data_IF_573330725192
#
_entry.id   IF_573330725192
#
_cell.length_a   1.000
_cell.length_b   1.000
_cell.length_c   1.000
_cell.angle_alpha   90.00
_cell.angle_beta   90.00
_cell.angle_gamma   90.00
#
_symmetry.space_group_name_H-M   'P 1'
#
loop_
_entity.id
_entity.type
_entity.pdbx_description
1 polymer ?
#
# COMPACT_ATOMS: atom_id res chain seq x y z
N UNK A 1 4.89 -22.81 -3.90
CA UNK A 1 3.77 -22.49 -2.80
C UNK A 1 3.08 -23.32 -2.35
N UNK A 2 1.82 -23.27 -3.86
CA UNK A 2 0.61 -24.72 -3.30
C UNK A 2 1.10 -26.05 -3.42
N UNK A 3 2.27 -26.38 -4.33
CA UNK A 3 2.64 -28.14 -4.11
C UNK A 3 3.18 -28.07 -2.42
N UNK A 4 3.97 -27.37 -2.35
CA UNK A 4 4.65 -27.66 -0.55
C UNK A 4 3.40 -27.62 0.51
N UNK A 5 2.20 -26.62 0.34
CA UNK A 5 1.14 -27.10 1.10
C UNK A 5 0.54 -28.10 0.89
N UNK A 6 0.05 -28.43 0.06
CA UNK A 6 -0.64 -30.10 -0.52
C UNK A 6 0.30 -31.41 -0.03
N UNK A 7 1.46 -31.09 -0.19
CA UNK A 7 2.40 -32.07 0.16
C UNK A 7 2.15 -31.89 1.92
N UNK A 8 2.49 -30.97 2.76
CA UNK A 8 2.35 -31.35 3.81
C UNK A 8 0.88 -31.44 4.80
N UNK A 9 0.06 -31.05 3.71
CA UNK A 9 -1.21 -31.94 4.03
C UNK A 9 -1.54 -33.53 4.04
N UNK A 10 -0.86 -33.47 3.63
CA UNK A 10 -0.56 -35.58 3.16
C UNK A 10 -1.07 -35.64 2.25
N UNK A 11 -1.45 -34.67 0.53
CA UNK A 11 -1.68 -35.03 -0.74
C UNK A 11 -0.90 -35.53 -1.45
N UNK A 12 -1.23 -36.50 -2.14
CA UNK A 12 -0.32 -36.71 -3.12
C UNK A 12 -0.14 -36.06 -4.38
N UNK A 13 1.30 -35.61 -4.55
CA UNK A 13 1.36 -34.06 -5.23
C UNK A 13 2.35 -34.36 -6.49
N UNK A 14 2.19 -33.91 -7.90
CA UNK A 14 3.25 -34.36 -8.68
C UNK A 14 4.08 -33.29 -8.58
N UNK A 15 5.45 -32.96 -8.85
CA UNK A 15 6.21 -32.45 -8.99
C UNK A 15 6.01 -31.00 -10.17
N UNK A 16 5.55 -31.95 -11.57
CA UNK A 16 4.74 -31.08 -12.69
C UNK A 16 3.53 -30.62 -12.11
N UNK A 17 3.85 -29.22 -12.31
CA UNK A 17 2.31 -27.94 -12.56
C UNK A 17 2.27 -27.55 -13.72
N UNK A 18 0.78 -27.55 -13.85
CA UNK A 18 0.47 -26.76 -15.40
C UNK A 18 -0.04 -25.02 -15.36
N UNK A 19 0.26 -24.27 -15.90
CA UNK A 19 -0.23 -22.63 -15.85
C UNK A 19 -1.35 -22.47 -17.24
N UNK A 20 -2.17 -22.66 -16.90
CA UNK A 20 -3.39 -21.87 -18.19
C UNK A 20 -3.19 -20.64 -18.50
N UNK A 21 -2.41 -20.15 -19.65
CA UNK A 21 -2.49 -19.02 -20.12
C UNK A 21 -3.56 -18.63 -21.22
N UNK A 22 -4.32 -17.86 -21.12
CA UNK A 22 -5.30 -17.06 -22.09
C UNK A 22 -4.71 -15.82 -22.60
N UNK A 23 -4.78 -15.88 -24.09
CA UNK A 23 -4.33 -14.52 -25.04
C UNK A 23 -5.79 -14.12 -25.37
N UNK A 24 -6.28 -13.11 -25.12
CA UNK A 24 -7.33 -12.44 -25.64
C UNK A 24 -6.81 -11.90 -27.26
N UNK A 25 -7.37 -12.61 -28.39
CA UNK A 25 -7.09 -12.13 -29.23
C UNK A 25 -7.24 -10.89 -29.67
N UNK A 26 -6.72 -9.88 -30.05
CA UNK A 26 -7.40 -8.64 -30.18
C UNK A 26 -6.48 -7.74 -31.63
N UNK A 27 -4.61 -8.00 -31.46
CA UNK A 27 -4.54 -7.43 -32.72
C UNK A 27 -4.52 -8.00 -33.88
N UNK A 28 -5.03 -8.28 -34.84
CA UNK A 28 -5.13 -8.14 -36.52
C UNK A 28 -6.17 -8.68 -36.75
N UNK A 29 -6.72 -9.07 -35.99
CA UNK A 29 -8.24 -10.15 -35.86
C UNK A 29 -9.82 -9.46 -36.30
N UNK A 30 -10.04 -9.06 -37.54
CA UNK A 30 -11.05 -8.92 -37.94
C UNK A 30 -12.52 -9.53 -37.47
N UNK A 31 -13.47 -8.68 -37.29
CA UNK A 31 -14.81 -8.88 -37.17
C UNK A 31 -14.99 -9.43 -35.13
N UNK A 32 -14.21 -8.63 -34.58
CA UNK A 32 -14.31 -8.25 -33.21
C UNK A 32 -15.56 -7.07 -32.46
N UNK A 33 -15.58 -6.51 -33.59
CA UNK A 33 -16.60 -5.32 -33.56
C UNK A 33 -17.96 -5.48 -34.60
N UNK A 34 -19.02 -5.75 -34.29
CA UNK A 34 -20.40 -6.04 -35.31
C UNK A 34 -20.97 -4.51 -35.07
N UNK A 35 -20.60 -3.65 -36.07
CA UNK A 35 -21.48 -2.48 -36.43
C UNK A 35 -22.88 -2.60 -36.83
N UNK A 36 -23.30 -3.45 -37.14
CA UNK A 36 -24.98 -3.45 -37.31
C UNK A 36 -25.55 -4.56 -36.32
N UNK A 37 -24.82 -5.67 -35.22
CA UNK A 37 -25.77 -5.60 -33.96
C UNK A 37 -25.23 -5.15 -32.63
N UNK A 38 -24.28 -3.75 -32.80
CA UNK A 38 -23.79 -3.24 -31.60
C UNK A 38 -23.45 -4.43 -30.64
N UNK A 39 -22.77 -5.45 -31.40
CA UNK A 39 -21.70 -6.42 -30.46
C UNK A 39 -20.64 -6.63 -30.58
N UNK A 40 -19.80 -7.54 -29.95
CA UNK A 40 -18.71 -7.76 -29.78
C UNK A 40 -17.84 -9.19 -29.64
N UNK A 41 -17.01 -9.62 -30.39
CA UNK A 41 -16.70 -11.22 -29.97
C UNK A 41 -15.53 -10.61 -30.13
N UNK A 42 -14.74 -11.55 -28.85
CA UNK A 42 -13.40 -12.34 -28.73
C UNK A 42 -12.93 -13.40 -28.64
N UNK A 43 -11.69 -13.57 -29.66
CA UNK A 43 -11.32 -14.70 -29.04
C UNK A 43 -10.16 -14.47 -28.09
N UNK A 44 -10.33 -16.00 -27.48
CA UNK A 44 -9.28 -16.40 -26.65
C UNK A 44 -8.13 -17.72 -26.73
N UNK A 45 -7.49 -17.52 -26.57
CA UNK A 45 -5.81 -18.94 -27.58
C UNK A 45 -5.52 -19.14 -25.89
N UNK A 46 -6.12 -20.27 -25.60
CA UNK A 46 -5.53 -21.12 -24.38
C UNK A 46 -4.33 -21.98 -24.53
N UNK A 47 -3.29 -21.78 -23.88
CA UNK A 47 -1.83 -22.86 -23.83
C UNK A 47 -2.12 -23.16 -22.37
N UNK A 48 -1.34 -24.28 -22.60
CA UNK A 48 -0.96 -25.17 -21.24
C UNK A 48 0.39 -24.91 -21.32
N UNK A 49 1.46 -24.45 -20.41
CA UNK A 49 2.35 -24.43 -20.42
C UNK A 49 2.76 -25.25 -18.84
N UNK A 50 3.84 -26.04 -19.45
CA UNK A 50 4.51 -27.17 -17.94
C UNK A 50 4.83 -26.57 -17.34
N UNK A 51 5.41 -26.52 -16.18
CA UNK A 51 6.47 -26.42 -15.23
C UNK A 51 6.76 -27.50 -14.24
N UNK A 52 7.93 -27.57 -14.02
CA UNK A 52 8.61 -29.00 -13.38
C UNK A 52 8.28 -27.56 -12.05
N UNK A 53 8.06 -27.86 -10.73
CA UNK A 53 8.17 -26.91 -9.63
C UNK A 53 9.18 -27.45 -8.27
N UNK A 54 9.59 -26.68 -8.01
CA UNK A 54 10.39 -27.35 -6.88
C UNK A 54 10.21 -26.64 -5.42
N UNK A 55 9.91 -27.07 -4.45
CA UNK A 55 9.25 -26.19 -2.77
C UNK A 55 10.77 -26.39 -1.84
N UNK A 56 11.78 -27.44 -1.88
CA UNK A 56 12.55 -27.39 -1.20
C UNK A 56 13.00 -25.89 -0.20
N UNK A 57 13.34 -24.90 -1.17
CA UNK A 57 13.22 -23.59 -0.65
C UNK A 57 12.30 -22.85 0.54
N UNK A 58 11.44 -23.09 0.48
CA UNK A 58 9.85 -23.05 1.39
C UNK A 58 10.46 -22.77 2.64
N UNK A 59 10.75 -23.92 3.29
CA UNK A 59 11.17 -23.97 4.50
C UNK A 59 12.20 -22.74 4.88
N UNK A 60 13.02 -23.12 4.41
CA UNK A 60 14.00 -22.07 4.63
C UNK A 60 13.65 -20.65 4.69
N UNK A 61 13.03 -20.29 3.25
CA UNK A 61 12.10 -18.71 3.12
C UNK A 61 11.01 -18.03 3.77
N UNK A 62 10.13 -19.48 4.55
CA UNK A 62 9.70 -19.47 5.75
C UNK A 62 9.81 -18.54 7.23
N UNK A 63 11.34 -19.22 7.56
CA UNK A 63 12.18 -18.96 8.99
C UNK A 63 12.51 -17.62 8.57
N UNK A 64 13.21 -17.45 7.69
CA UNK A 64 13.93 -16.28 7.08
C UNK A 64 12.77 -15.03 7.25
N UNK A 65 11.52 -15.19 6.48
CA UNK A 65 10.42 -14.05 6.45
C UNK A 65 9.97 -14.18 8.39
N UNK A 66 9.89 -14.98 9.00
CA UNK A 66 9.82 -15.06 10.64
C UNK A 66 10.68 -13.95 11.06
N UNK A 67 11.77 -14.60 10.94
CA UNK A 67 13.10 -13.95 11.69
C UNK A 67 12.64 -11.95 11.72
N UNK A 68 12.62 -11.89 10.35
CA UNK A 68 12.65 -10.67 10.02
C UNK A 68 11.59 -9.76 10.85
N UNK A 69 10.40 -10.42 10.69
CA UNK A 69 8.61 -10.33 10.80
C UNK A 69 9.15 -9.37 12.70
N UNK A 70 9.64 -10.86 13.54
CA UNK A 70 9.98 -10.93 14.55
C UNK A 70 10.99 -9.54 15.39
N UNK A 71 11.41 -9.32 14.37
CA UNK A 71 12.39 -8.22 14.85
C UNK A 71 11.56 -6.87 15.42
N UNK A 72 12.37 -6.05 16.43
CA UNK A 72 11.68 -5.13 17.19
C UNK A 72 12.35 -4.14 16.06
N UNK A 73 12.89 -3.68 14.90
CA UNK A 73 13.26 -2.59 14.10
C UNK A 73 12.96 -2.84 13.00
N UNK A 74 12.67 -1.90 12.27
CA UNK A 74 12.90 -1.66 10.90
C UNK A 74 13.97 -2.36 10.07
N UNK A 75 13.90 -3.77 8.89
CA UNK A 75 14.72 -3.71 8.45
C UNK A 75 14.93 -2.96 7.36
N UNK A 76 16.30 -2.57 7.13
CA UNK A 76 17.08 -2.10 5.87
C UNK A 76 16.47 -2.38 4.71
N UNK A 77 15.87 -1.82 3.74
CA UNK A 77 15.24 -1.33 2.06
C UNK A 77 15.95 -2.01 1.55
N UNK A 78 15.88 -2.74 0.36
CA UNK A 78 16.25 -3.09 -1.05
C UNK A 78 16.82 -1.87 -1.24
N UNK A 79 17.87 -1.60 -2.50
CA UNK A 79 18.23 -0.56 -2.77
C UNK A 79 17.35 0.02 -4.15
N UNK A 80 16.46 -0.68 -4.91
CA UNK A 80 15.34 -0.60 -5.76
C UNK A 80 13.85 -0.49 -4.93
N UNK A 81 13.80 -0.15 -3.45
CA UNK A 81 12.35 0.23 -3.05
C UNK A 81 11.86 1.01 -2.90
N UNK A 82 10.58 0.94 -4.05
CA UNK A 82 9.84 2.43 -4.05
C UNK A 82 9.11 2.53 -2.65
N UNK A 83 9.02 1.82 -1.88
CA UNK A 83 8.31 2.61 -0.38
C UNK A 83 9.13 3.21 0.46
N UNK A 84 10.70 2.92 0.11
CA UNK A 84 11.97 3.55 1.11
C UNK A 84 12.11 4.75 0.48
N UNK A 85 11.97 4.91 -1.10
CA UNK A 85 12.07 6.28 -1.80
C UNK A 85 10.62 7.19 -1.32
N UNK A 86 9.37 6.80 -0.88
CA UNK A 86 8.27 7.33 -0.83
C UNK A 86 8.51 8.09 0.60
N UNK A 87 8.77 6.92 1.48
CA UNK A 87 8.92 7.44 3.11
C UNK A 87 9.88 8.76 3.35
N UNK A 88 11.09 8.39 2.43
CA UNK A 88 12.33 9.54 2.61
C UNK A 88 11.87 10.95 1.85
N UNK A 89 11.52 10.64 0.41
CA UNK A 89 10.73 11.83 0.10
C UNK A 89 9.81 12.80 0.95
N UNK A 90 8.96 11.96 1.92
CA UNK A 90 7.83 12.21 2.89
C UNK A 90 8.49 13.15 3.78
N UNK A 91 9.72 12.33 4.70
CA UNK A 91 11.05 12.77 5.10
C UNK A 91 11.59 14.12 5.12
N UNK A 92 11.91 14.20 4.05
CA UNK A 92 12.87 15.44 3.33
C UNK A 92 11.44 16.62 3.31
N UNK A 93 10.28 16.03 2.60
CA UNK A 93 9.72 17.24 2.33
C UNK A 93 9.15 17.89 3.94
N UNK A 94 9.30 17.15 4.81
CA UNK A 94 8.89 17.43 6.60
C UNK A 94 9.88 18.13 6.79
N UNK A 95 11.01 17.63 6.60
CA UNK A 95 12.39 18.21 7.20
C UNK A 95 12.54 19.61 6.76
N UNK A 96 12.19 20.17 5.20
CA UNK A 96 12.44 21.40 4.58
C UNK A 96 11.96 22.54 5.37
N UNK A 97 10.35 21.85 6.01
CA UNK A 97 9.61 23.01 6.64
C UNK A 97 10.51 23.12 8.12
N UNK A 98 11.72 22.66 8.67
CA UNK A 98 12.11 22.75 9.55
C UNK A 98 13.43 23.62 9.35
N UNK A 99 14.00 24.11 7.88
CA UNK A 99 15.13 24.39 8.25
C UNK A 99 14.67 26.11 7.71
N UNK A 100 14.01 26.86 7.66
CA UNK A 100 13.89 28.39 7.66
C UNK A 100 14.31 28.96 8.68
N UNK A 101 15.58 28.85 9.23
CA UNK A 101 16.06 29.95 10.45
C UNK A 101 16.67 30.82 9.71
N UNK A 102 15.56 32.24 9.97
CA UNK A 102 16.37 33.77 9.78
C UNK A 102 15.48 34.82 9.08
N UNK A 103 14.91 34.92 9.73
CA UNK A 103 14.09 36.51 9.73
C UNK A 103 12.86 37.16 9.22
N UNK A 104 11.67 36.77 10.28
CA UNK A 104 10.50 37.26 9.94
C UNK A 104 9.09 36.59 11.30
N UNK A 105 9.18 37.25 12.17
CA UNK A 105 8.41 36.81 12.62
C UNK A 105 6.59 36.40 12.56
N UNK A 106 6.86 37.66 11.28
CA UNK A 106 5.53 37.43 10.42
C UNK A 106 5.17 36.03 9.64
N UNK A 107 6.34 35.52 9.21
CA UNK A 107 7.03 34.66 7.98
C UNK A 107 6.09 33.10 8.84
N UNK A 108 7.24 33.06 10.21
CA UNK A 108 6.92 31.80 11.13
C UNK A 108 5.41 31.69 11.18
N UNK A 109 4.77 32.82 11.63
CA UNK A 109 3.40 32.87 11.94
C UNK A 109 2.29 32.37 10.95
N UNK A 110 2.80 32.88 9.52
CA UNK A 110 2.01 32.47 8.55
C UNK A 110 2.58 30.70 7.52
N UNK A 111 3.23 30.36 8.29
CA UNK A 111 3.67 29.05 7.80
C UNK A 111 3.11 28.42 8.80
N UNK A 112 3.06 28.69 9.91
CA UNK A 112 2.51 28.12 11.34
C UNK A 112 0.85 27.92 10.91
N UNK A 113 0.03 29.03 10.40
CA UNK A 113 -0.86 28.90 9.84
C UNK A 113 -1.50 27.98 8.83
N UNK A 114 -0.68 28.47 7.62
CA UNK A 114 -0.69 27.35 6.59
C UNK A 114 -0.35 25.84 6.68
N UNK A 115 0.72 25.57 7.52
CA UNK A 115 0.77 24.05 8.16
C UNK A 115 -0.27 23.52 9.02
N UNK A 116 -0.91 24.78 9.73
CA UNK A 116 -2.54 24.09 10.64
C UNK A 116 -3.57 24.10 10.01
N UNK A 117 -3.84 25.20 8.73
CA UNK A 117 -4.59 24.86 7.23
C UNK A 117 -4.46 23.63 6.35
N UNK A 118 -3.42 22.98 6.83
CA UNK A 118 -2.85 21.96 6.15
C UNK A 118 -3.04 20.40 6.57
N UNK A 119 -2.91 20.54 7.91
CA UNK A 119 -3.17 19.47 8.88
C UNK A 119 -4.90 19.72 9.29
N UNK A 120 -5.52 20.70 9.12
CA UNK A 120 -7.31 21.18 9.31
C UNK A 120 -7.66 20.34 8.09
N UNK A 121 -7.17 20.37 6.77
CA UNK A 121 -7.58 20.02 5.64
C UNK A 121 -7.12 18.13 5.17
N UNK A 122 -6.34 18.12 6.05
CA UNK A 122 -5.94 16.53 5.84
C UNK A 122 -6.93 16.00 6.77
N UNK A 123 -7.34 16.40 8.19
CA UNK A 123 -7.91 16.01 8.91
C UNK A 123 -9.73 15.77 8.36
N UNK A 124 -10.18 16.69 7.85
CA UNK A 124 -11.59 16.87 6.94
C UNK A 124 -11.36 15.72 5.44
N UNK A 125 -10.13 15.77 5.13
CA UNK A 125 -10.78 14.38 3.96
C UNK A 125 -10.67 13.09 4.70
N UNK A 126 -9.66 12.98 5.50
CA UNK A 126 -9.67 11.57 6.38
C UNK A 126 -11.22 11.68 6.89
N UNK A 127 -11.95 12.50 7.76
CA UNK A 127 -13.10 12.65 7.96
C UNK A 127 -14.07 12.28 7.31
N UNK A 128 -14.22 12.97 5.75
CA UNK A 128 -14.82 12.86 4.73
C UNK A 128 -15.05 10.94 4.33
N UNK A 129 -13.39 10.44 4.24
CA UNK A 129 -13.17 9.44 3.62
C UNK A 129 -13.91 8.12 4.43
N UNK A 130 -13.81 8.39 6.05
CA UNK A 130 -14.50 7.82 6.88
C UNK A 130 -16.19 7.40 6.96
N UNK A 131 -16.73 8.83 6.44
CA UNK A 131 -18.12 8.75 6.59
C UNK A 131 -18.53 7.95 5.30
N UNK A 132 -17.81 8.02 3.94
CA UNK A 132 -17.69 7.67 2.96
C UNK A 132 -18.03 5.94 2.83
N UNK A 133 -16.69 5.43 3.75
CA UNK A 133 -16.84 4.29 4.25
C UNK A 133 -17.78 3.67 4.76
N UNK A 134 -18.19 4.27 5.84
CA UNK A 134 -19.35 3.76 6.92
C UNK A 134 -20.38 3.56 6.03
N UNK A 135 -21.09 4.65 5.08
CA UNK A 135 -22.42 4.59 4.10
C UNK A 135 -22.04 3.15 3.17
N UNK A 136 -21.10 2.82 2.89
CA UNK A 136 -21.32 1.19 2.00
C UNK A 136 -21.03 0.28 2.99
N UNK A 137 -21.99 -0.37 2.56
CA UNK A 137 -22.41 -1.68 3.24
C UNK A 137 -21.14 -2.59 2.29
N UNK A 138 -19.96 -3.03 2.60
CA UNK A 138 -18.95 -3.92 2.64
C UNK A 138 -19.94 -5.19 2.81
N UNK A 139 -19.59 -6.40 2.12
CA UNK A 139 -19.98 -7.57 2.69
C UNK A 139 -18.54 -8.25 3.56
N UNK A 140 -19.19 -9.20 4.10
CA UNK A 140 -18.30 -9.38 5.65
C UNK A 140 -16.77 -9.61 5.59
N UNK A 141 -16.69 -9.81 4.23
CA UNK A 141 -15.11 -10.35 3.66
C UNK A 141 -14.21 -9.26 3.80
N UNK A 142 -14.62 -8.15 3.27
CA UNK A 142 -13.52 -6.70 3.23
C UNK A 142 -13.42 -6.45 5.00
N UNK A 143 -13.58 -6.52 5.97
CA UNK A 143 -13.86 -6.40 6.92
C UNK A 143 -12.35 -5.89 7.60
N UNK A 144 -11.25 -7.36 7.65
CA UNK A 144 -10.12 -6.97 7.90
C UNK A 144 -8.78 -5.83 7.60
N UNK A 145 -9.63 -5.85 5.99
CA UNK A 145 -8.96 -4.88 4.97
C UNK A 145 -9.41 -2.99 5.47
N UNK A 146 -10.26 -2.86 5.87
CA UNK A 146 -11.24 -2.35 6.27
C UNK A 146 -10.92 -1.50 7.87
N UNK A 147 -10.49 -2.56 8.86
CA UNK A 147 -9.90 -2.13 9.86
C UNK A 147 -8.67 -1.96 10.19
N UNK A 148 -7.99 -2.55 9.10
CA UNK A 148 -6.47 -2.21 9.14
C UNK A 148 -6.14 -1.08 8.58
N UNK A 149 -7.45 -0.70 7.35
CA UNK A 149 -7.11 0.90 6.99
C UNK A 149 -7.51 2.03 8.07
N UNK A 150 -8.30 2.09 8.93
CA UNK A 150 -8.84 2.42 9.67
C UNK A 150 -7.74 2.66 10.82
N UNK A 151 -6.88 1.43 11.50
CA UNK A 151 -6.04 1.86 11.80
C UNK A 151 -5.28 2.82 11.74
N UNK A 152 -4.71 2.87 10.32
CA UNK A 152 -3.40 3.32 9.65
C UNK A 152 -3.50 4.93 9.40
N UNK A 153 -5.05 4.78 9.19
CA UNK A 153 -5.40 6.57 9.12
C UNK A 153 -5.30 6.89 11.01
N UNK A 154 -5.92 6.38 11.49
CA UNK A 154 -5.98 6.63 12.95
C UNK A 154 -4.56 7.05 14.01
N UNK A 155 -3.39 6.21 13.11
CA UNK A 155 -2.47 6.57 13.90
C UNK A 155 -1.78 7.24 13.03
N UNK A 156 -2.10 7.79 11.65
CA UNK A 156 -1.40 8.99 11.58
C UNK A 156 -2.13 9.93 12.22
N UNK A 157 -3.11 10.43 12.40
CA UNK A 157 -3.89 11.80 12.42
C UNK A 157 -3.57 11.96 14.25
N UNK A 158 -3.27 10.81 15.00
CA UNK A 158 -2.33 10.88 15.97
C UNK A 158 -1.43 11.00 16.30
N UNK A 159 -0.19 10.62 15.51
CA UNK A 159 1.10 11.25 15.57
C UNK A 159 1.01 12.64 14.85
N UNK A 160 0.36 13.20 13.66
CA UNK A 160 0.60 14.46 13.23
C UNK A 160 -0.30 15.21 14.36
N UNK A 161 -1.13 15.06 15.50
CA UNK A 161 -1.31 15.61 16.58
C UNK A 161 -0.61 16.02 17.60
N UNK A 162 0.24 15.02 18.04
CA UNK A 162 1.43 14.83 19.05
C UNK A 162 2.44 15.92 18.37
N UNK A 163 2.72 15.75 17.30
CA UNK A 163 3.88 16.73 16.69
C UNK A 163 3.11 18.15 16.49
N UNK A 164 2.29 18.21 16.12
CA UNK A 164 1.42 20.00 16.10
C UNK A 164 1.55 20.20 17.54
N UNK A 165 1.41 19.59 18.89
CA UNK A 165 1.15 19.77 20.17
C UNK A 165 2.90 19.87 20.89
N UNK A 166 3.69 18.81 20.37
CA UNK A 166 5.07 19.32 20.36
C UNK A 166 5.67 20.99 19.69
N UNK A 167 4.77 21.06 18.92
CA UNK A 167 5.62 22.26 18.37
C UNK A 167 5.16 23.47 19.06
N UNK A 168 3.75 23.42 19.63
CA UNK A 168 2.88 24.96 20.21
C UNK A 168 3.62 25.12 21.51
N UNK A 169 4.15 23.85 21.83
CA UNK A 169 4.65 23.88 23.35
C UNK A 169 5.92 24.35 23.88
N UNK A 170 6.94 24.16 22.68
CA UNK A 170 8.24 24.53 22.76
C UNK A 170 8.52 26.05 21.67
N UNK A 171 7.16 26.77 21.65
CA UNK A 171 6.90 27.97 21.38
C UNK A 171 6.56 28.80 22.58
N UNK A 172 5.96 27.98 23.77
CA UNK A 172 6.01 28.76 24.90
C UNK A 172 6.91 27.91 26.29
N UNK A 173 7.82 27.95 25.73
CA UNK A 173 8.76 27.30 26.77
C UNK A 173 10.31 28.65 26.49
N UNK A 174 9.89 29.23 25.19
CA UNK A 174 11.26 30.40 24.83
C UNK A 174 11.05 32.01 25.20
N UNK A 175 9.98 32.24 26.23
CA UNK A 175 9.68 33.48 25.95
C UNK A 175 9.85 33.50 27.67
#
# INVERSE_FOLDING_TARGET
MYQWILRRKGFPVNDTGYFVYVDGQHYGVDGMLDDTENQANMGFTATLLTYRGDDTWVGDVLESIRTVLYQNHCPDHQADCEHARFVDGVTEAMAETIVMNGGNQQMAKFISNDLKEAADRVAEACQKLQQSLSKRAYPESDSELIDFLRVQLQGGEDQLRSIAEDVLTRDSEND
#
